data_IF_294306275141
#
_entry.id   IF_294306275141
#
_cell.length_a   1.000
_cell.length_b   1.000
_cell.length_c   1.000
_cell.angle_alpha   90.00
_cell.angle_beta   90.00
_cell.angle_gamma   90.00
#
_symmetry.space_group_name_H-M   'P 1'
#
loop_
_entity.id
_entity.type
_entity.pdbx_description
1 polymer ?
#
# COMPACT_ATOMS: atom_id res chain seq x y z
N UNK A 1 7.94 10.78 16.28
CA UNK A 1 6.78 9.72 16.38
C UNK A 1 6.36 9.45 15.03
N UNK A 2 6.01 8.27 14.67
CA UNK A 2 5.34 7.93 13.72
C UNK A 2 4.32 6.57 13.70
N UNK A 3 3.58 7.02 13.23
CA UNK A 3 2.35 5.95 13.38
C UNK A 3 2.12 5.47 11.75
N UNK A 4 2.03 3.65 11.22
CA UNK A 4 2.25 3.26 10.31
C UNK A 4 1.08 2.35 10.28
N UNK A 5 0.34 2.25 9.14
CA UNK A 5 -0.68 1.55 8.96
C UNK A 5 -0.99 1.33 6.99
N UNK A 6 -0.92 0.26 6.80
CA UNK A 6 -0.72 -0.39 5.76
C UNK A 6 -2.55 -1.29 5.47
N UNK A 7 -2.74 -1.40 4.29
CA UNK A 7 -3.50 -2.39 3.63
C UNK A 7 -4.84 -2.33 4.64
N UNK A 8 -6.14 -1.22 4.34
CA UNK A 8 -7.12 -1.11 5.12
C UNK A 8 -7.80 -1.07 3.95
N UNK A 9 -7.55 -1.27 2.98
CA UNK A 9 -8.51 -1.74 1.51
C UNK A 9 -10.38 -0.77 1.65
N UNK A 10 -10.12 0.70 2.50
CA UNK A 10 -11.50 1.20 2.89
C UNK A 10 -12.60 1.16 1.27
N UNK A 11 -13.50 0.68 1.49
CA UNK A 11 -14.45 0.32 0.74
C UNK A 11 -14.60 -0.94 -0.56
N UNK A 12 -13.52 -2.07 -0.53
CA UNK A 12 -13.16 -2.99 -0.80
C UNK A 12 -15.07 -3.90 -1.31
N UNK A 13 -15.85 -4.24 -0.26
CA UNK A 13 -16.70 -4.27 -0.60
C UNK A 13 -18.11 -3.96 0.63
N UNK A 14 -18.84 -2.67 0.25
CA UNK A 14 -19.53 -1.67 1.30
C UNK A 14 -20.60 -2.47 1.61
N UNK A 15 -21.25 -3.69 1.13
CA UNK A 15 -22.21 -4.58 1.46
C UNK A 15 -22.27 -5.90 2.51
N UNK A 16 -20.67 -5.91 2.46
CA UNK A 16 -19.94 -6.73 3.01
C UNK A 16 -20.28 -6.68 4.18
N UNK A 17 -20.91 -7.00 5.48
CA UNK A 17 -20.74 -6.77 7.28
C UNK A 17 -19.36 -6.58 7.84
N UNK A 18 -18.72 -7.80 7.09
CA UNK A 18 -17.19 -7.68 8.12
C UNK A 18 -16.08 -6.19 7.19
N UNK A 19 -16.16 -6.09 6.14
CA UNK A 19 -16.67 -4.50 5.38
C UNK A 19 -16.73 -3.45 6.59
N UNK A 20 -17.82 -3.43 6.52
CA UNK A 20 -18.26 -2.19 7.31
C UNK A 20 -17.52 -2.09 8.93
N UNK A 21 -17.65 -3.58 9.69
CA UNK A 21 -17.10 -3.31 10.84
C UNK A 21 -15.15 -3.06 10.91
N UNK A 22 -14.75 -3.40 9.99
CA UNK A 22 -13.17 -3.01 9.54
C UNK A 22 -12.96 -1.73 9.16
N UNK A 23 -13.89 -1.08 8.64
CA UNK A 23 -13.89 0.59 8.07
C UNK A 23 -14.02 1.16 9.30
N UNK A 24 -15.11 0.87 10.16
CA UNK A 24 -15.54 1.56 11.68
C UNK A 24 -14.55 1.39 12.04
N UNK A 25 -13.88 0.24 12.32
CA UNK A 25 -12.37 -0.12 12.94
C UNK A 25 -11.56 1.22 13.08
N UNK A 26 -11.27 0.77 11.55
CA UNK A 26 -10.57 2.31 11.25
C UNK A 26 -10.49 3.45 11.65
N UNK A 27 -11.98 4.00 11.08
CA UNK A 27 -12.18 5.67 11.84
C UNK A 27 -12.52 5.73 13.60
N UNK A 28 -12.26 4.58 14.35
CA UNK A 28 -12.14 4.58 15.81
C UNK A 28 -10.51 4.45 16.59
N UNK A 29 -9.81 3.92 15.39
CA UNK A 29 -8.36 4.33 15.07
C UNK A 29 -7.89 5.52 15.23
N UNK A 30 -8.03 6.08 14.44
CA UNK A 30 -7.77 7.33 14.01
C UNK A 30 -8.51 8.58 15.12
N UNK A 31 -9.27 8.26 15.75
CA UNK A 31 -9.72 9.04 16.73
C UNK A 31 -8.77 8.13 17.96
N UNK A 32 -8.45 7.85 18.12
CA UNK A 32 -7.36 7.23 19.47
C UNK A 32 -6.27 7.06 19.50
N UNK A 33 -5.88 7.64 18.28
CA UNK A 33 -4.22 8.00 17.41
C UNK A 33 -4.23 10.01 17.72
N UNK A 34 -5.40 10.45 17.50
CA UNK A 34 -5.61 11.75 17.52
C UNK A 34 -5.46 12.72 18.58
N UNK A 35 -6.38 11.61 19.67
CA UNK A 35 -6.28 12.39 21.00
C UNK A 35 -5.01 11.46 21.88
N UNK A 36 -4.35 10.39 21.57
CA UNK A 36 -3.18 10.17 22.60
C UNK A 36 -2.15 10.44 22.01
N UNK A 37 -1.68 9.07 20.52
CA UNK A 37 -0.71 9.10 20.16
C UNK A 37 -0.04 10.54 19.93
N UNK A 38 -0.78 11.12 18.98
CA UNK A 38 -0.52 11.93 18.06
C UNK A 38 -0.92 13.66 18.40
N UNK A 39 -1.04 13.48 19.50
CA UNK A 39 -1.94 14.94 19.89
C UNK A 39 -0.95 16.04 20.27
N UNK A 40 -0.02 15.83 20.39
CA UNK A 40 1.33 16.67 20.04
C UNK A 40 2.39 16.75 19.37
N UNK A 41 1.28 16.27 17.74
CA UNK A 41 2.12 16.06 16.78
C UNK A 41 2.99 15.00 16.42
N UNK A 42 3.13 15.18 15.08
CA UNK A 42 3.92 13.64 14.81
C UNK A 42 3.99 13.49 12.91
N UNK A 43 3.67 12.40 13.09
CA UNK A 43 3.73 11.92 10.90
C UNK A 43 2.39 10.42 11.23
N UNK A 44 1.59 10.64 10.88
CA UNK A 44 0.88 9.36 10.13
C UNK A 44 1.07 8.88 9.08
N UNK A 45 1.56 7.79 9.13
CA UNK A 45 2.25 7.40 7.32
C UNK A 45 0.83 6.24 6.87
N UNK A 46 0.07 6.20 5.87
CA UNK A 46 -1.00 5.36 5.11
C UNK A 46 0.18 4.81 3.97
N UNK A 47 0.42 3.80 4.49
CA UNK A 47 1.72 2.43 4.22
C UNK A 47 1.38 1.91 3.04
N UNK A 48 -0.26 2.20 1.74
CA UNK A 48 -0.59 1.48 0.82
C UNK A 48 -1.92 0.82 0.87
N UNK A 49 -2.44 0.57 -0.26
CA UNK A 49 -4.09 -0.41 -0.25
C UNK A 49 -4.78 0.26 1.19
N UNK A 50 -4.84 1.47 1.03
CA UNK A 50 -5.61 2.34 1.84
C UNK A 50 -7.20 2.39 1.76
N UNK A 51 -7.43 2.85 0.66
CA UNK A 51 -8.67 2.42 -0.18
C UNK A 51 -8.77 1.71 -1.63
N UNK A 52 -9.63 0.69 -1.93
CA UNK A 52 -9.20 -0.32 -2.77
C UNK A 52 -10.17 0.53 -3.77
N UNK A 53 -9.31 0.63 -5.12
CA UNK A 53 -9.97 1.37 -6.14
C UNK A 53 -10.07 0.51 -7.10
N UNK A 54 -9.64 -0.99 -6.88
CA UNK A 54 -9.60 -1.83 -7.88
C UNK A 54 -10.42 -2.07 -8.39
N UNK A 55 -11.16 -2.09 -10.25
CA UNK A 55 -12.60 -2.75 -10.02
C UNK A 55 -13.89 -1.84 -10.02
N UNK A 56 -13.65 -0.37 -8.68
CA UNK A 56 -14.35 0.03 -8.43
C UNK A 56 -14.36 1.44 -9.07
N UNK A 57 -15.90 1.86 -8.76
CA UNK A 57 -15.81 3.28 -9.60
C UNK A 57 -15.26 4.35 -8.57
N UNK A 58 -14.24 4.92 -8.29
CA UNK A 58 -13.29 5.68 -7.56
C UNK A 58 -14.29 6.86 -6.65
N UNK A 59 -15.65 7.21 -7.83
CA UNK A 59 -15.97 8.54 -7.19
C UNK A 59 -17.05 7.98 -6.07
N UNK A 60 -17.88 6.85 -6.74
CA UNK A 60 -18.25 5.90 -5.58
C UNK A 60 -17.25 5.30 -4.16
N UNK A 61 -16.25 4.48 -4.32
CA UNK A 61 -15.52 4.65 -3.58
C UNK A 61 -14.50 6.08 -2.18
N UNK A 62 -14.48 7.23 -3.02
CA UNK A 62 -14.38 8.03 -1.88
C UNK A 62 -15.26 8.67 -1.44
N UNK A 63 -17.09 8.32 -2.07
CA UNK A 63 -17.95 9.27 -0.92
C UNK A 63 -18.25 8.07 -0.02
N UNK A 64 -18.17 7.17 -0.11
CA UNK A 64 -18.79 6.14 1.11
C UNK A 64 -17.15 6.01 2.17
N UNK A 65 -16.18 6.81 1.81
CA UNK A 65 -14.96 7.09 2.45
C UNK A 65 -14.88 8.37 3.30
N UNK A 66 -15.82 9.14 3.10
CA UNK A 66 -15.54 10.57 2.69
C UNK A 66 -15.64 11.10 4.37
N UNK A 67 -16.39 10.31 5.24
CA UNK A 67 -15.75 10.82 6.73
C UNK A 67 -14.65 10.24 7.53
N UNK A 68 -14.08 9.36 6.96
CA UNK A 68 -12.79 8.72 6.75
C UNK A 68 -11.47 9.83 6.39
N UNK A 69 -12.12 10.08 5.66
CA UNK A 69 -11.07 11.35 4.78
C UNK A 69 -10.88 12.33 5.37
N UNK A 70 -12.10 13.08 5.37
CA UNK A 70 -12.40 14.50 6.45
C UNK A 70 -11.54 14.09 7.58
N UNK A 71 -11.55 13.14 8.41
CA UNK A 71 -10.89 13.05 9.79
C UNK A 71 -9.27 13.02 8.83
N UNK A 72 -9.00 12.25 8.58
CA UNK A 72 -7.25 12.55 7.37
C UNK A 72 -6.69 14.02 7.44
N UNK A 73 -7.85 14.68 7.23
CA UNK A 73 -7.71 16.44 7.30
C UNK A 73 -7.42 16.95 7.67
N UNK A 74 -8.57 16.87 8.73
CA UNK A 74 -8.60 17.53 9.70
C UNK A 74 -7.02 17.58 10.39
N UNK A 75 -6.08 16.34 10.81
CA UNK A 75 -5.03 16.32 11.39
C UNK A 75 -4.08 16.83 10.98
N UNK A 76 -4.35 17.48 9.90
CA UNK A 76 -3.34 18.49 9.11
C UNK A 76 -3.04 19.85 9.94
N UNK A 77 -3.74 20.34 11.28
CA UNK A 77 -3.40 21.49 12.04
C UNK A 77 -2.22 21.25 12.54
N UNK A 78 -2.02 19.79 13.03
CA UNK A 78 -0.43 19.35 14.16
C UNK A 78 -0.03 18.04 13.72
N UNK A 79 -0.50 17.81 12.83
CA UNK A 79 0.62 15.54 11.94
C UNK A 79 0.50 16.12 10.85
N UNK A 80 1.55 15.16 10.56
CA UNK A 80 2.12 15.58 8.94
C UNK A 80 1.45 14.13 8.64
N UNK A 81 0.18 14.08 7.52
CA UNK A 81 0.03 12.69 7.12
C UNK A 81 0.58 12.37 5.65
N UNK A 82 1.49 11.50 5.64
CA UNK A 82 1.82 10.96 4.42
C UNK A 82 1.19 9.68 3.93
N UNK A 83 1.31 9.73 2.60
CA UNK A 83 0.33 9.09 1.62
C UNK A 83 1.65 8.07 0.67
N UNK A 84 1.60 6.69 1.06
CA UNK A 84 2.38 6.13 0.41
C UNK A 84 1.64 4.76 -0.40
N UNK A 85 1.26 5.01 -1.88
CA UNK A 85 0.55 4.46 -2.70
C UNK A 85 0.81 2.62 -2.68
N UNK A 86 0.06 1.96 -2.73
CA UNK A 86 -0.10 0.51 -2.92
C UNK A 86 -0.51 0.14 -4.51
N UNK A 87 -0.55 -0.98 -4.50
CA UNK A 87 -1.43 -1.02 -6.15
C UNK A 87 -2.66 -0.98 -5.99
N UNK A 88 -3.62 -1.18 -4.90
CA UNK A 88 -4.93 -1.09 -4.90
C UNK A 88 -5.38 1.04 -5.03
N UNK A 89 -4.40 1.36 -4.26
CA UNK A 89 -4.75 2.96 -4.40
C UNK A 89 -3.97 3.81 -5.20
N UNK A 90 -3.35 3.14 -6.93
CA UNK A 90 -2.58 4.25 -7.54
C UNK A 90 -3.29 5.12 -7.59
N UNK A 91 -4.63 5.69 -8.13
CA UNK A 91 -5.32 6.26 -8.87
C UNK A 91 -4.95 7.73 -7.81
N UNK A 92 -4.38 7.91 -6.50
CA UNK A 92 -4.36 8.88 -5.10
C UNK A 92 -3.27 9.71 -5.78
N UNK A 93 -1.92 8.92 -6.93
CA UNK A 93 -1.25 10.04 -7.27
C UNK A 93 -1.32 10.85 -8.67
N UNK A 94 -2.64 10.44 -8.93
CA UNK A 94 -3.32 11.14 -9.91
C UNK A 94 -3.96 12.30 -9.71
N UNK A 95 -4.39 11.96 -8.00
CA UNK A 95 -5.79 12.82 -7.61
C UNK A 95 -4.72 14.00 -7.41
N UNK A 96 -3.85 14.16 -6.65
CA UNK A 96 -2.31 14.30 -5.79
C UNK A 96 -1.71 15.18 -7.22
N UNK A 97 -1.02 15.26 -8.05
CA UNK A 97 -0.80 16.07 -8.91
C UNK A 97 -1.83 16.79 -9.59
N UNK A 98 -2.76 16.54 -9.88
CA UNK A 98 -3.97 17.43 -10.53
C UNK A 98 -4.34 18.46 -9.00
N UNK A 99 -4.70 18.32 -8.12
CA UNK A 99 -4.87 18.75 -6.70
C UNK A 99 -3.79 19.67 -5.99
N UNK A 100 -2.17 19.33 -6.33
CA UNK A 100 -1.43 19.82 -5.97
C UNK A 100 -1.26 21.50 -6.37
N UNK A 101 -1.16 22.22 -5.27
CA UNK A 101 -0.30 22.43 -3.73
C UNK A 101 -1.69 22.45 -2.71
N UNK A 102 -2.90 22.50 -2.98
CA UNK A 102 -4.35 22.08 -2.22
C UNK A 102 -4.54 20.88 -1.47
N UNK A 103 -3.70 19.61 -1.63
CA UNK A 103 -3.94 18.10 -1.08
C UNK A 103 -3.99 18.39 -0.21
N UNK A 104 -4.59 17.62 0.65
CA UNK A 104 -3.95 17.94 2.31
C UNK A 104 -2.90 16.74 2.65
N UNK A 105 -2.73 15.80 2.25
CA UNK A 105 -1.94 15.36 3.00
C UNK A 105 -0.39 16.26 2.31
N UNK A 106 0.85 15.93 3.00
CA UNK A 106 1.86 16.58 2.81
C UNK A 106 2.73 15.90 1.78
N UNK A 107 2.43 14.34 1.38
CA UNK A 107 3.03 13.97 0.68
C UNK A 107 2.12 12.79 0.09
N UNK A 108 1.79 12.60 -1.42
CA UNK A 108 1.23 10.94 -1.68
C UNK A 108 2.11 10.65 -2.62
N UNK A 109 2.81 9.41 -2.47
CA UNK A 109 4.36 9.23 -3.27
C UNK A 109 4.16 7.38 -3.43
N UNK A 110 5.52 7.21 -4.26
CA UNK A 110 5.45 5.57 -4.19
C UNK A 110 6.25 4.60 -3.01
N UNK A 111 7.11 6.00 -2.15
CA UNK A 111 7.99 5.83 -1.37
C UNK A 111 8.31 7.00 -0.55
N UNK A 112 8.49 6.96 0.68
CA UNK A 112 8.62 7.65 1.49
C UNK A 112 10.20 7.58 2.03
N UNK A 113 10.75 8.95 2.96
CA UNK A 113 11.88 8.63 3.73
C UNK A 113 11.53 9.51 4.92
N UNK A 114 11.60 9.38 6.27
CA UNK A 114 11.40 9.54 7.54
C UNK A 114 12.56 9.47 8.41
N UNK A 115 12.68 10.24 9.46
CA UNK A 115 13.73 10.20 10.53
C UNK A 115 13.27 10.19 11.62
N UNK A 116 13.62 9.48 12.71
CA UNK A 116 13.10 9.47 14.33
C UNK A 116 14.42 9.03 14.85
N UNK A 117 14.61 9.76 16.43
CA UNK A 117 15.47 8.88 16.89
C UNK A 117 17.25 9.10 16.68
N UNK A 118 17.09 10.16 15.88
CA UNK A 118 18.25 9.63 14.62
C UNK A 118 18.10 8.81 13.87
N UNK A 119 17.29 7.74 13.81
CA UNK A 119 17.61 7.00 12.91
C UNK A 119 16.67 6.75 11.38
N UNK A 120 17.11 6.53 10.27
CA UNK A 120 16.40 6.79 8.86
C UNK A 120 15.31 5.81 8.82
N UNK A 121 14.19 5.66 8.18
CA UNK A 121 13.23 5.03 7.92
C UNK A 121 13.36 4.66 6.49
N UNK A 122 12.83 3.60 5.61
CA UNK A 122 12.31 4.27 4.24
C UNK A 122 10.98 2.87 4.27
N UNK A 123 9.74 3.41 3.49
CA UNK A 123 8.63 3.19 3.54
C UNK A 123 8.44 2.72 2.13
N UNK A 124 7.84 1.43 1.79
CA UNK A 124 7.43 1.56 0.28
C UNK A 124 6.21 0.50 0.79
N UNK A 125 5.39 0.25 0.24
CA UNK A 125 3.94 -0.72 0.36
C UNK A 125 4.37 -2.50 0.21
N UNK A 126 5.18 -2.62 -0.79
CA UNK A 126 6.23 -4.00 -0.47
C UNK A 126 5.26 -4.67 -1.77
N UNK A 127 4.45 -4.22 -2.98
CA UNK A 127 4.16 -4.95 -4.28
C UNK A 127 5.44 -4.70 -4.83
N UNK A 128 6.11 -3.79 -4.60
CA UNK A 128 7.59 -3.68 -5.32
C UNK A 128 8.83 -4.68 -5.59
N UNK A 129 8.37 -5.29 -3.56
CA UNK A 129 9.12 -6.97 -3.70
C UNK A 129 8.25 -7.75 -4.02
N UNK A 130 6.90 -8.14 -4.44
CA UNK A 130 6.56 -9.24 -4.94
C UNK A 130 7.05 -9.27 -6.29
N UNK A 131 6.71 -8.02 -7.11
CA UNK A 131 7.01 -8.26 -8.37
C UNK A 131 8.53 -8.46 -8.74
N UNK A 132 9.26 -7.77 -7.79
CA UNK A 132 11.18 -8.58 -8.12
C UNK A 132 11.14 -10.28 -7.73
N UNK A 133 10.20 -10.35 -7.17
CA UNK A 133 10.28 -11.99 -6.74
C UNK A 133 9.65 -12.83 -7.61
N UNK A 134 8.79 -12.61 -8.09
CA UNK A 134 7.67 -13.42 -9.44
C UNK A 134 8.48 -13.56 -10.42
N UNK A 135 8.47 -14.79 -10.40
CA UNK A 135 9.05 -15.86 -11.58
C UNK A 135 8.41 -15.13 -13.15
N UNK A 136 7.51 -14.71 -13.25
CA UNK A 136 6.72 -14.21 -14.48
C UNK A 136 6.65 -13.02 -15.02
N UNK A 137 6.41 -11.60 -14.22
CA UNK A 137 7.02 -10.49 -14.41
C UNK A 137 7.97 -10.00 -13.50
N UNK A 138 8.85 -9.38 -14.14
CA UNK A 138 10.07 -8.23 -13.41
C UNK A 138 9.36 -6.47 -13.73
N UNK A 139 8.79 -6.71 -14.30
CA UNK A 139 8.52 -5.00 -14.85
C UNK A 139 7.75 -4.19 -13.71
N UNK A 140 8.54 -3.60 -12.81
CA UNK A 140 7.38 -2.98 -12.06
C UNK A 140 6.65 -1.86 -13.12
N UNK A 141 7.39 -0.92 -13.76
CA UNK A 141 7.03 -0.03 -14.42
C UNK A 141 4.97 -0.58 -15.29
N UNK A 142 5.65 -2.01 -15.88
CA UNK A 142 4.00 -2.53 -16.33
C UNK A 142 3.23 -2.44 -15.17
N UNK A 143 3.83 -3.76 -14.25
CA UNK A 143 2.71 -3.87 -13.21
C UNK A 143 1.91 -2.70 -12.54
N UNK A 144 2.42 -1.69 -12.53
CA UNK A 144 1.90 -0.47 -12.20
C UNK A 144 0.61 0.24 -13.08
N UNK A 145 1.35 0.20 -14.20
CA UNK A 145 0.70 0.32 -15.49
C UNK A 145 -0.95 -0.49 -15.41
N UNK A 146 -0.42 -1.35 -14.65
CA UNK A 146 -1.67 -2.52 -14.90
C UNK A 146 -2.89 -1.97 -13.41
N UNK A 147 -1.77 -2.01 -12.11
CA UNK A 147 -2.72 -1.36 -11.37
C UNK A 147 -3.24 -0.34 -11.13
N UNK A 148 -2.53 0.86 -11.82
CA UNK A 148 -3.32 2.21 -12.49
C UNK A 148 -4.64 2.26 -13.15
N UNK A 149 -4.65 1.30 -14.38
CA UNK A 149 -5.69 1.04 -15.34
C UNK A 149 -6.85 0.30 -14.55
N UNK A 150 -6.45 -0.83 -13.53
CA UNK A 150 -7.63 -1.58 -12.26
C UNK A 150 -8.53 -0.28 -11.71
N UNK A 151 -7.40 0.73 -11.27
CA UNK A 151 -8.37 1.90 -10.69
C UNK A 151 -9.39 2.83 -11.94
N UNK A 152 -9.24 2.54 -12.92
CA UNK A 152 -9.93 3.08 -13.78
C UNK A 152 -11.22 2.53 -14.57
N UNK A 153 -11.00 1.17 -14.01
CA UNK A 153 -11.97 0.48 -14.85
C UNK A 153 -13.42 0.43 -14.63
N UNK A 154 -13.74 0.90 -12.87
CA UNK A 154 -14.99 1.13 -12.94
C UNK A 154 -15.46 -0.60 -12.33
N UNK A 155 -16.97 -0.38 -11.90
CA UNK A 155 -18.02 -1.73 -11.15
C UNK A 155 -17.83 -3.11 -12.30
N UNK A 156 -17.20 -2.71 -13.54
CA UNK A 156 -17.57 -3.95 -14.31
C UNK A 156 -16.73 -5.05 -13.89
N UNK A 157 -17.73 -6.56 -13.32
CA UNK A 157 -16.56 -7.74 -13.64
C UNK A 157 -16.93 -8.66 -14.44
N UNK A 158 -17.41 -8.82 -15.76
CA UNK A 158 -17.26 -9.41 -16.49
C UNK A 158 -16.03 -9.75 -17.26
N UNK A 159 -14.55 -8.75 -17.85
CA UNK A 159 -14.48 -8.61 -18.73
C UNK A 159 -13.00 -8.26 -18.27
N UNK A 160 -12.86 -7.68 -17.59
CA UNK A 160 -11.41 -7.07 -16.89
C UNK A 160 -10.32 -7.28 -17.22
N UNK A 161 -9.92 -8.74 -17.62
CA UNK A 161 -8.59 -8.74 -17.93
C UNK A 161 -8.33 -8.54 -19.31
N UNK A 162 -9.41 -8.93 -20.28
CA UNK A 162 -9.59 -7.98 -22.00
C UNK A 162 -9.61 -6.76 -22.12
N UNK A 163 -10.17 -6.24 -21.28
CA UNK A 163 -10.20 -4.57 -21.29
C UNK A 163 -9.39 -4.11 -20.51
N UNK A 164 -8.33 -4.48 -19.67
CA UNK A 164 -7.64 -4.28 -19.11
C UNK A 164 -5.85 -3.67 -20.14
N UNK A 165 -6.07 -5.28 -20.92
CA UNK A 165 -5.38 -5.92 -21.70
C UNK A 165 -5.37 -4.54 -23.17
N UNK A 166 -6.79 -4.44 -23.41
CA UNK A 166 -6.82 -3.26 -24.53
C UNK A 166 -6.77 -1.89 -24.16
N UNK A 167 -6.72 -1.52 -22.83
CA UNK A 167 -6.90 -0.40 -22.50
C UNK A 167 -5.10 -0.03 -22.06
N UNK A 168 -4.71 -1.15 -22.21
CA UNK A 168 -2.91 -1.16 -21.71
C UNK A 168 -2.23 -0.90 -23.28
N UNK A 169 -2.84 -1.89 -24.54
CA UNK A 169 -2.65 -1.43 -25.51
C UNK A 169 -2.69 0.01 -26.02
N UNK A 170 -3.68 0.80 -25.77
CA UNK A 170 -3.78 2.03 -26.07
C UNK A 170 -3.09 3.17 -25.40
N UNK A 171 -2.59 2.75 -23.91
CA UNK A 171 -1.46 3.56 -23.18
C UNK A 171 -0.29 3.25 -24.05
N UNK A 172 0.13 1.65 -24.24
CA UNK A 172 1.94 2.15 -25.47
C UNK A 172 1.56 2.85 -26.30
N UNK A 173 0.44 3.16 -26.84
CA UNK A 173 0.67 3.70 -28.85
C UNK A 173 1.25 5.36 -27.57
N UNK A 174 0.80 5.42 -26.71
CA UNK A 174 1.20 7.18 -26.05
C UNK A 174 2.43 6.84 -25.80
N UNK A 175 3.05 5.78 -24.62
CA UNK A 175 4.08 5.26 -23.75
C UNK A 175 5.06 5.12 -25.20
N UNK A 176 5.65 5.49 -25.85
CA UNK A 176 6.46 4.89 -26.96
C UNK A 176 7.36 4.56 -26.60
N UNK A 177 8.09 3.22 -26.67
CA UNK A 177 9.39 2.69 -26.57
C UNK A 177 10.02 2.28 -24.79
N UNK A 178 9.09 2.78 -23.73
CA UNK A 178 9.41 2.46 -22.08
C UNK A 178 9.25 1.54 -21.63
N UNK A 179 7.78 0.95 -22.12
CA UNK A 179 7.26 -0.30 -21.15
C UNK A 179 7.42 -1.71 -22.11
N UNK A 180 8.84 -2.03 -21.25
CA UNK A 180 8.89 -3.53 -21.21
C UNK A 180 7.85 -4.24 -20.85
N UNK A 181 7.23 -5.46 -21.55
CA UNK A 181 5.91 -6.12 -21.45
C UNK A 181 6.70 -7.15 -21.22
N UNK A 182 6.16 -8.22 -19.99
CA UNK A 182 6.19 -9.75 -19.79
C UNK A 182 6.10 -10.29 -21.03
N UNK A 183 6.77 -11.54 -21.34
CA UNK A 183 6.39 -12.52 -22.86
C UNK A 183 4.66 -13.13 -22.43
N UNK A 184 4.24 -13.09 -21.41
CA UNK A 184 2.98 -13.57 -21.45
C UNK A 184 2.08 -12.61 -20.68
N UNK A 185 1.32 -11.42 -21.39
CA UNK A 185 0.54 -10.25 -20.29
C UNK A 185 -0.61 -11.05 -19.29
N UNK A 186 -1.45 -12.37 -20.56
CA UNK A 186 -3.07 -12.31 -20.52
C UNK A 186 -2.16 -13.28 -19.03
N UNK A 187 -1.21 -14.32 -18.65
CA UNK A 187 -1.01 -14.53 -17.57
C UNK A 187 -0.50 -13.85 -16.24
N UNK A 188 0.21 -12.62 -16.86
CA UNK A 188 0.57 -11.90 -16.06
C UNK A 188 -0.65 -11.27 -15.07
N UNK A 189 -2.04 -10.88 -16.05
CA UNK A 189 -3.39 -9.57 -15.58
C UNK A 189 -3.75 -11.08 -14.73
N UNK A 190 -3.82 -12.01 -15.20
CA UNK A 190 -4.30 -13.00 -14.58
C UNK A 190 -3.96 -13.69 -13.58
N UNK A 191 -2.78 -14.14 -13.16
CA UNK A 191 -2.19 -13.72 -11.98
C UNK A 191 -2.30 -12.42 -11.12
N UNK A 192 -2.15 -11.47 -11.44
CA UNK A 192 -2.48 -10.22 -10.65
C UNK A 192 -4.35 -10.20 -10.27
N UNK A 193 -4.87 -11.14 -10.38
CA UNK A 193 -6.59 -10.62 -10.01
C UNK A 193 -6.94 -11.90 -8.96
N UNK A 194 -5.61 -12.93 -9.38
CA UNK A 194 -5.72 -13.58 -7.77
C UNK A 194 -5.78 -13.05 -6.58
N UNK A 195 -6.38 -13.54 -5.60
CA UNK A 195 -6.28 -13.09 -4.18
C UNK A 195 -4.39 -13.21 -3.87
N UNK A 196 -4.47 -12.34 -2.49
CA UNK A 196 -2.62 -11.90 -2.04
C UNK A 196 -2.34 -13.53 -1.85
N UNK A 197 -3.52 -14.26 -0.99
CA UNK A 197 -3.14 -15.32 -0.26
C UNK A 197 -2.64 -16.25 -1.45
N UNK A 198 -2.92 -16.59 -3.04
CA UNK A 198 -2.81 -17.13 -3.81
C UNK A 198 -1.49 -16.79 -4.55
N UNK A 199 -1.30 -15.42 -4.34
CA UNK A 199 -0.08 -15.00 -5.32
C UNK A 199 1.25 -15.35 -4.32
N UNK A 200 1.26 -14.76 -3.00
CA UNK A 200 1.87 -15.28 -2.00
C UNK A 200 2.34 -16.71 -1.40
N UNK A 201 1.66 -17.35 -1.31
CA UNK A 201 1.92 -18.61 -0.75
C UNK A 201 1.58 -20.05 -1.80
N UNK A 202 0.88 -19.36 -3.20
CA UNK A 202 0.44 -20.84 -4.35
C UNK A 202 1.97 -21.12 -4.48
N UNK A 203 1.79 -21.60 -5.64
CA UNK A 203 3.27 -22.30 -6.29
C UNK A 203 4.41 -21.53 -6.90
N UNK A 204 4.39 -20.34 -6.67
CA UNK A 204 6.15 -19.81 -6.66
C UNK A 204 6.23 -19.44 -5.30
N UNK A 205 5.31 -19.60 -4.19
CA UNK A 205 6.17 -19.07 -2.44
C UNK A 205 6.60 -17.73 -2.58
N UNK A 206 5.90 -16.66 -3.40
CA UNK A 206 6.57 -15.64 -3.17
C UNK A 206 7.05 -15.09 -1.76
N UNK A 207 6.00 -14.91 -0.61
CA UNK A 207 6.12 -14.61 0.60
C UNK A 207 7.72 -15.21 0.76
N UNK A 208 8.08 -15.95 1.07
CA UNK A 208 9.27 -16.32 1.37
C UNK A 208 10.42 -15.52 0.38
N UNK A 209 10.63 -15.49 -0.74
CA UNK A 209 11.01 -14.81 -1.50
C UNK A 209 11.16 -13.17 -1.57
N UNK A 210 10.00 -12.54 -0.99
CA UNK A 210 9.50 -11.63 -0.61
C UNK A 210 10.57 -10.99 0.60
N UNK A 211 10.20 -11.69 1.83
CA UNK A 211 10.89 -11.57 3.00
C UNK A 211 12.51 -11.97 2.84
N UNK A 212 13.42 -12.42 1.99
CA UNK A 212 14.44 -12.62 1.65
C UNK A 212 15.14 -11.72 1.23
N UNK A 213 14.19 -11.14 0.23
CA UNK A 213 14.85 -9.52 -0.67
C UNK A 213 14.78 -8.73 0.36
N UNK A 214 13.57 -8.58 1.04
CA UNK A 214 13.27 -7.24 2.11
C UNK A 214 14.53 -7.28 2.81
N UNK A 215 14.90 -8.84 3.61
CA UNK A 215 15.95 -9.07 4.82
C UNK A 215 17.31 -8.56 3.89
N UNK A 216 17.29 -8.48 2.86
CA UNK A 216 18.37 -8.75 2.15
C UNK A 216 19.22 -7.33 2.04
N UNK A 217 20.38 -7.44 1.55
CA UNK A 217 21.24 -5.84 1.40
C UNK A 217 21.28 -5.45 -0.02
N UNK A 218 20.99 -6.72 -0.61
CA UNK A 218 20.66 -6.01 -2.00
C UNK A 218 19.28 -5.59 -2.52
N UNK A 219 18.67 -5.36 -1.88
CA UNK A 219 17.19 -4.29 -1.43
C UNK A 219 17.97 -3.16 -2.10
N UNK A 220 18.75 -2.36 -1.54
CA UNK A 220 18.77 -0.92 -1.68
C UNK A 220 19.53 -0.72 -3.71
N UNK A 221 19.59 -1.71 -4.28
CA UNK A 221 19.76 -1.95 -5.58
C UNK A 221 18.56 -1.52 -6.85
N UNK A 222 17.49 -2.32 -5.60
CA UNK A 222 15.99 -2.52 -6.72
C UNK A 222 14.99 -1.35 -6.19
N UNK A 223 14.76 -1.10 -4.78
CA UNK A 223 13.54 0.09 -4.21
C UNK A 223 14.01 1.00 -3.74
N UNK A 224 15.68 1.73 -3.78
CA UNK A 224 15.99 2.62 -3.80
C UNK A 224 16.34 3.43 -2.43
N UNK A 225 16.01 1.99 -1.65
CA UNK A 225 16.39 2.22 0.25
C UNK A 225 17.89 2.49 0.01
N UNK A 226 18.28 3.60 1.22
CA UNK A 226 19.80 3.70 1.58
C UNK A 226 20.45 2.77 2.20
N UNK A 227 21.62 2.09 2.67
CA UNK A 227 22.22 0.90 3.41
C UNK A 227 21.95 1.08 4.91
N UNK A 228 21.71 2.36 5.38
CA UNK A 228 21.02 2.03 7.14
C UNK A 228 20.08 2.77 7.19
N UNK A 229 18.93 2.73 5.92
CA UNK A 229 17.81 2.91 6.39
C UNK A 229 17.16 1.62 7.23
N UNK A 230 16.16 1.86 8.05
CA UNK A 230 15.16 0.85 8.27
C UNK A 230 14.03 0.27 7.03
N UNK A 231 13.98 -0.52 6.50
CA UNK A 231 12.79 -0.85 5.66
C UNK A 231 11.50 -1.00 6.05
N UNK A 232 10.50 -0.15 5.90
CA UNK A 232 9.04 -0.54 6.59
C UNK A 232 8.00 -0.65 5.46
N UNK A 233 7.57 -2.23 5.57
CA UNK A 233 6.65 -2.63 4.36
C UNK A 233 5.31 -3.23 4.49
N UNK A 234 4.39 -3.77 3.89
CA UNK A 234 3.23 -4.06 3.99
C UNK A 234 3.10 -5.09 3.05
N UNK A 235 1.76 -5.49 2.45
CA UNK A 235 1.43 -5.93 1.19
C UNK A 235 1.31 -8.03 1.60
N UNK A 236 2.38 -8.48 2.36
CA UNK A 236 2.33 -9.40 2.83
C UNK A 236 1.22 -10.51 3.39
N UNK A 237 0.34 -9.17 4.79
CA UNK A 237 -0.52 -9.77 5.20
C UNK A 237 0.34 -10.10 6.72
N UNK A 238 1.40 -10.29 6.11
CA UNK A 238 2.14 -11.32 7.68
C UNK A 238 2.04 -11.08 8.99
N UNK A 239 1.92 -12.52 9.64
CA UNK A 239 1.05 -11.89 11.10
C UNK A 239 2.30 -11.72 12.12
N UNK A 240 3.40 -12.56 11.62
CA UNK A 240 4.95 -11.81 12.27
C UNK A 240 5.50 -10.47 11.91
N UNK A 241 4.58 -9.82 12.01
CA UNK A 241 5.14 -8.56 12.32
C UNK A 241 6.50 -8.20 13.36
N UNK A 242 7.38 -8.63 13.77
CA UNK A 242 8.35 -8.47 14.66
C UNK A 242 9.23 -7.36 13.69
N UNK A 243 9.94 -6.76 14.13
CA UNK A 243 10.79 -5.88 13.87
C UNK A 243 12.81 -6.76 13.77
N UNK A 244 13.23 -7.02 12.43
CA UNK A 244 14.19 -7.59 12.80
C UNK A 244 15.72 -6.61 12.67
N UNK A 245 15.88 -6.54 13.76
CA UNK A 245 16.95 -5.62 14.09
C UNK A 245 18.64 -6.30 13.08
N UNK A 246 18.73 -7.65 12.73
CA UNK A 246 19.98 -7.65 12.22
C UNK A 246 19.39 -7.90 10.73
N UNK A 247 18.65 -7.48 10.44
CA UNK A 247 18.26 -6.87 8.75
C UNK A 247 17.59 -5.78 8.21
N UNK A 248 17.39 -4.92 9.85
CA UNK A 248 17.18 -3.50 9.67
C UNK A 248 15.24 -3.47 9.00
N UNK A 249 15.06 -4.49 8.88
CA UNK A 249 13.53 -4.45 8.18
C UNK A 249 12.01 -5.02 9.42
N UNK A 250 11.28 -4.23 9.01
CA UNK A 250 9.77 -4.73 9.93
C UNK A 250 8.56 -4.78 8.69
N UNK A 251 7.99 -5.69 8.75
CA UNK A 251 6.54 -6.01 8.52
C UNK A 251 5.24 -4.98 8.91
N UNK A 252 4.84 -3.88 8.24
CA UNK A 252 3.16 -3.60 9.40
C UNK A 252 2.42 -4.59 9.27
N UNK A 253 2.23 -5.79 8.97
CA UNK A 253 0.91 -6.73 9.00
C UNK A 253 0.02 -5.77 7.90
N UNK A 254 -1.18 -5.79 8.11
CA UNK A 254 -2.28 -5.83 7.97
C UNK A 254 -3.40 -5.00 8.61
N UNK A 255 -3.65 -3.60 8.38
CA UNK A 255 -5.26 -3.78 8.75
C UNK A 255 -6.46 -4.24 8.90
N UNK A 256 -7.15 -4.94 9.65
CA UNK A 256 -7.72 -6.35 9.40
C UNK A 256 -8.85 -6.38 8.75
N UNK A 257 -9.02 -7.25 7.26
CA UNK A 257 -9.39 -8.18 7.13
C UNK A 257 -8.88 -9.72 6.60
N UNK A 258 -9.83 -10.50 6.57
CA UNK A 258 -9.43 -11.59 6.35
C UNK A 258 -8.18 -12.22 5.16
N UNK A 259 -6.80 -13.28 6.04
CA UNK A 259 -6.72 -13.71 7.21
C UNK A 259 -6.38 -13.44 8.58
N UNK A 260 -6.22 -12.14 8.49
CA UNK A 260 -5.60 -11.39 9.47
C UNK A 260 -6.23 -11.60 10.45
N UNK A 261 -6.09 -11.46 12.48
CA UNK A 261 -6.72 -11.40 13.39
C UNK A 261 -6.74 -10.58 13.95
N UNK A 262 -6.26 -9.54 14.13
CA UNK A 262 -5.84 -7.96 14.64
C UNK A 262 -5.77 -7.05 13.88
N UNK A 263 -6.03 -5.63 13.91
CA UNK A 263 -5.65 -4.34 13.46
C UNK A 263 -4.80 -3.90 14.34
N UNK A 264 -3.47 -4.47 12.58
CA UNK A 264 -2.08 -4.07 13.42
C UNK A 264 -1.73 -2.80 12.76
N UNK A 265 -0.83 -2.62 13.42
CA UNK A 265 0.45 -0.63 13.20
C UNK A 265 1.20 -0.63 13.59
N UNK A 266 1.94 0.18 13.13
CA UNK A 266 3.39 0.07 13.84
C UNK A 266 3.44 1.48 14.40
N UNK A 267 4.55 1.47 15.95
CA UNK A 267 4.49 3.01 16.57
C UNK A 267 5.84 2.95 15.94
N UNK A 268 6.78 3.87 15.87
CA UNK A 268 8.18 4.21 15.55
C UNK A 268 8.32 5.53 16.11
N UNK A 269 9.13 5.61 17.94
CA UNK A 269 9.28 6.17 18.50
C UNK A 269 10.90 6.45 19.14
N UNK A 270 11.35 7.45 19.22
CA UNK A 270 12.90 7.33 19.60
C UNK A 270 13.65 6.93 18.57
N UNK A 271 13.50 6.19 17.70
CA UNK A 271 14.21 5.21 16.80
C UNK A 271 13.64 3.90 16.64
N UNK A 272 12.75 3.66 17.83
CA UNK A 272 12.37 2.71 18.27
C UNK A 272 11.27 2.19 17.60
N UNK A 273 10.70 0.32 16.66
CA UNK A 273 9.73 0.17 16.54
C UNK A 273 9.04 -0.76 17.15
N UNK A 274 8.01 -0.69 17.07
CA UNK A 274 7.21 -1.73 18.16
C UNK A 274 6.10 -2.09 17.05
N UNK A 275 5.75 -3.02 17.11
CA UNK A 275 3.99 -4.06 16.37
C UNK A 275 3.16 -3.65 17.46
N UNK A 276 1.92 -2.97 17.08
CA UNK A 276 0.77 -3.04 17.36
C UNK A 276 0.04 -3.65 17.29
N UNK A 277 -0.91 -4.11 18.14
CA UNK A 277 -2.92 -4.17 17.65
C UNK A 277 -3.78 -3.69 18.26
N UNK A 278 -4.78 -2.68 17.39
CA UNK A 278 -5.76 -2.17 18.16
C UNK A 278 -7.14 -2.89 18.44
N UNK A 279 -7.84 -3.07 19.59
CA UNK A 279 -8.96 -3.72 20.30
C UNK A 279 -9.87 -2.72 20.24
#
# INVERSE_FOLDING_TARGET
MIIVVSDVHLAQHPDDPDVKRDDQAFEDFLKHIACDQLRDGGHLVLLGDIVDFWRRDFAKALTETAEIFSMLTSFNNSVNVHYVAGNHDFFMLRLYERQTPKFPFVEVSRSLSLQDGGSKFFFIHGYQLEVLANPFYKSLTSYESFSENLCLYGDDTGNAASRLWDAFQTSKSLLGGLVRLPVDISASLKSMMKSPEERLEGAHKAKSSIDRLAASRARTLYIGAERDEVLVYGHTHDHDSAYDAACRVVNTGSWKKSPCEEYRFLEIKDGRVAAKAFR
#
